data_IF_211372644048
#
_entry.id   IF_211372644048
#
_cell.length_a   1.000
_cell.length_b   1.000
_cell.length_c   1.000
_cell.angle_alpha   90.00
_cell.angle_beta   90.00
_cell.angle_gamma   90.00
#
_symmetry.space_group_name_H-M   'P 1'
#
loop_
_entity.id
_entity.type
_entity.pdbx_description
1 polymer ?
#
# COMPACT_ATOMS: atom_id res chain seq x y z
N UNK A 1 65.50 11.18 10.78
CA UNK A 1 64.16 10.58 11.69
C UNK A 1 62.69 11.45 10.47
N UNK A 2 61.83 10.67 9.59
CA UNK A 2 61.32 11.26 9.16
C UNK A 2 59.37 11.10 9.76
N UNK A 3 59.10 13.22 9.91
CA UNK A 3 57.31 12.73 10.68
C UNK A 3 56.56 11.89 10.27
N UNK A 4 55.36 11.47 10.32
CA UNK A 4 54.50 10.84 10.12
C UNK A 4 53.55 11.49 9.97
N UNK A 5 53.00 11.52 8.72
CA UNK A 5 51.91 12.28 8.04
C UNK A 5 50.72 12.13 8.49
N UNK A 6 50.14 12.84 8.97
CA UNK A 6 48.56 12.99 9.97
C UNK A 6 47.79 13.10 8.50
N UNK A 7 46.91 11.79 8.32
CA UNK A 7 46.32 11.33 7.61
C UNK A 7 44.73 12.42 8.07
N UNK A 8 44.40 13.58 7.76
CA UNK A 8 42.98 14.10 8.19
C UNK A 8 41.75 13.40 7.53
N UNK A 9 41.57 13.24 8.34
CA UNK A 9 39.76 12.21 8.24
C UNK A 9 39.07 12.97 7.53
N UNK A 10 38.24 13.04 6.61
CA UNK A 10 36.86 14.19 6.41
C UNK A 10 35.82 13.79 7.08
N UNK A 11 35.14 14.84 7.16
CA UNK A 11 33.83 14.40 8.16
C UNK A 11 32.58 14.01 7.35
N UNK A 12 32.22 12.69 7.67
CA UNK A 12 30.86 12.10 7.09
C UNK A 12 30.06 13.20 7.17
N UNK A 13 28.88 12.73 5.86
CA UNK A 13 28.14 13.63 5.88
C UNK A 13 26.97 13.43 7.11
N UNK A 14 26.58 14.32 7.60
CA UNK A 14 25.65 14.10 8.69
C UNK A 14 24.66 13.67 7.66
N UNK A 15 23.67 12.10 8.00
CA UNK A 15 22.64 12.55 7.86
C UNK A 15 21.51 13.24 8.27
N UNK A 16 20.94 14.31 7.41
CA UNK A 16 20.00 15.20 8.12
C UNK A 16 19.17 14.25 9.22
N UNK A 17 18.22 14.25 9.64
CA UNK A 17 16.71 13.45 10.34
C UNK A 17 15.79 13.57 9.48
N UNK A 18 15.40 12.28 9.03
CA UNK A 18 14.87 12.02 8.18
C UNK A 18 13.39 12.69 8.44
N UNK A 19 12.38 13.79 7.71
CA UNK A 19 11.54 14.42 7.61
C UNK A 19 10.49 13.59 7.95
N UNK A 20 9.80 13.98 9.59
CA UNK A 20 8.43 13.28 10.26
C UNK A 20 7.34 13.67 9.85
N UNK A 21 6.95 12.96 8.61
CA UNK A 21 5.89 13.50 8.19
C UNK A 21 4.60 13.29 9.64
N UNK A 22 4.33 12.01 10.19
CA UNK A 22 3.75 12.60 11.39
C UNK A 22 3.42 13.24 12.16
N UNK A 23 4.74 13.70 13.04
CA UNK A 23 5.23 14.86 13.57
C UNK A 23 4.82 16.03 13.08
N UNK A 24 5.72 16.55 12.30
CA UNK A 24 4.88 17.79 10.85
C UNK A 24 3.46 17.65 10.82
N UNK A 25 2.30 16.73 10.20
CA UNK A 25 0.98 17.03 10.17
C UNK A 25 0.29 17.32 11.52
N UNK A 26 1.31 16.52 12.58
CA UNK A 26 0.66 16.77 14.17
C UNK A 26 0.64 18.56 14.22
N UNK A 27 1.89 19.20 13.88
CA UNK A 27 2.38 20.78 14.54
C UNK A 27 1.71 21.59 13.29
N UNK A 28 1.48 21.16 11.81
CA UNK A 28 1.41 22.23 11.00
C UNK A 28 0.25 23.34 11.09
N UNK A 29 -0.72 23.11 12.06
CA UNK A 29 -1.41 24.12 12.26
C UNK A 29 -2.82 23.94 11.11
N UNK A 30 -2.99 22.68 10.72
CA UNK A 30 -3.75 22.38 9.36
C UNK A 30 -5.22 22.29 9.86
N UNK A 31 -6.37 23.00 9.21
CA UNK A 31 -7.35 22.76 8.93
C UNK A 31 -7.27 21.01 8.70
N UNK A 32 -7.57 20.36 9.78
CA UNK A 32 -7.45 18.80 9.69
C UNK A 32 -8.53 18.21 10.78
N UNK A 33 -8.74 16.55 10.89
CA UNK A 33 -9.93 15.91 11.25
C UNK A 33 -9.74 14.14 11.13
N UNK A 34 -8.99 13.96 12.77
CA UNK A 34 -8.95 12.56 12.52
C UNK A 34 -10.48 12.02 12.51
N UNK A 35 -10.07 10.76 11.83
CA UNK A 35 -11.60 10.05 11.80
C UNK A 35 -11.21 8.77 11.71
N UNK A 36 -12.03 8.12 12.65
CA UNK A 36 -11.78 6.79 12.88
C UNK A 36 -12.62 5.78 12.51
N UNK A 37 -12.34 4.43 11.80
CA UNK A 37 -13.35 3.87 11.28
C UNK A 37 -13.23 2.41 11.66
N UNK A 38 -14.47 1.86 11.69
CA UNK A 38 -14.36 0.61 12.37
C UNK A 38 -13.94 -0.17 11.02
N UNK A 39 -14.33 -1.51 11.28
CA UNK A 39 -13.39 -2.71 10.31
C UNK A 39 -14.80 -2.53 9.65
N UNK A 40 -14.29 -2.68 8.12
CA UNK A 40 -15.73 -3.01 7.00
C UNK A 40 -16.34 -0.78 6.88
N UNK A 41 -16.24 -0.29 7.48
CA UNK A 41 -16.39 1.15 7.84
C UNK A 41 -15.71 1.68 6.13
N UNK A 42 -16.82 2.35 5.25
CA UNK A 42 -16.53 2.73 4.02
C UNK A 42 -16.10 4.28 4.73
N UNK A 43 -14.85 4.67 4.23
CA UNK A 43 -14.73 6.08 4.18
C UNK A 43 -14.88 7.13 3.13
N UNK A 44 -15.11 6.68 1.89
CA UNK A 44 -15.96 7.27 0.97
C UNK A 44 -16.44 6.19 0.05
N UNK A 45 -16.88 6.33 -0.94
CA UNK A 45 -17.94 5.57 -1.72
C UNK A 45 -17.27 5.63 -3.28
N UNK A 46 -17.13 5.20 -4.18
CA UNK A 46 -17.03 5.34 -5.58
C UNK A 46 -18.38 6.41 -6.04
N UNK A 47 -18.12 7.26 -6.72
CA UNK A 47 -19.14 8.64 -6.92
C UNK A 47 -18.96 9.74 -5.91
N UNK A 48 -18.46 9.28 -4.72
CA UNK A 48 -18.53 10.63 -3.94
C UNK A 48 -17.53 11.85 -4.47
N UNK A 49 -17.99 13.26 -3.90
CA UNK A 49 -17.63 14.39 -4.34
C UNK A 49 -15.90 13.95 -3.47
N UNK A 50 -15.01 14.43 -4.37
CA UNK A 50 -13.46 14.03 -4.52
C UNK A 50 -12.95 15.26 -3.66
N UNK A 51 -13.44 15.54 -1.97
CA UNK A 51 -13.00 17.25 -1.20
C UNK A 51 -11.93 16.93 -0.67
N UNK A 52 -11.19 16.01 -0.39
CA UNK A 52 -9.46 16.10 0.11
C UNK A 52 -9.01 14.88 0.24
N UNK A 53 -7.49 14.92 0.58
CA UNK A 53 -6.52 14.11 0.97
C UNK A 53 -6.57 13.08 2.07
N UNK A 54 -6.45 11.85 1.83
CA UNK A 54 -6.24 11.08 3.42
C UNK A 54 -5.32 10.77 3.85
N UNK A 55 -4.33 10.71 4.78
CA UNK A 55 -2.95 9.47 5.11
C UNK A 55 -3.82 8.82 6.32
N UNK A 56 -3.16 7.28 6.19
CA UNK A 56 -3.42 6.67 7.21
C UNK A 56 -2.10 6.56 8.14
N UNK A 57 -2.92 6.62 9.46
CA UNK A 57 -1.96 6.93 10.59
C UNK A 57 -2.05 5.50 11.21
N UNK A 58 -2.91 4.34 11.33
CA UNK A 58 -3.06 3.25 11.84
C UNK A 58 -4.02 2.56 11.11
N UNK A 59 -4.07 1.17 11.19
CA UNK A 59 -4.64 0.67 10.77
C UNK A 59 -4.39 -0.03 8.77
N UNK A 60 -5.84 -0.13 8.20
CA UNK A 60 -5.26 -0.40 6.95
C UNK A 60 -6.93 0.17 6.29
N UNK A 61 -6.64 0.42 4.85
CA UNK A 61 -7.71 0.46 4.13
C UNK A 61 -7.31 0.00 2.31
N UNK A 62 -8.36 -0.41 2.59
CA UNK A 62 -8.92 -1.68 0.89
C UNK A 62 -9.26 -0.17 0.20
N UNK A 63 -8.77 -0.33 -1.17
CA UNK A 63 -9.39 0.56 -2.57
C UNK A 63 -10.16 -0.33 -3.20
N UNK A 64 -11.21 -0.18 -3.67
CA UNK A 64 -11.76 -0.89 -4.81
C UNK A 64 -12.89 -0.29 -5.70
N UNK A 65 -12.68 -0.86 -7.27
CA UNK A 65 -13.50 -0.35 -8.22
C UNK A 65 -14.31 -1.00 -8.13
N UNK A 66 -16.05 -0.94 -8.79
CA UNK A 66 -17.37 -1.43 -9.21
C UNK A 66 -17.26 -1.08 -10.32
N UNK A 67 -17.40 -2.31 -11.15
CA UNK A 67 -17.75 -2.05 -12.98
C UNK A 67 -19.11 -1.97 -13.08
N UNK A 68 -19.71 -1.81 -14.45
CA UNK A 68 -21.25 -1.12 -14.53
C UNK A 68 -21.97 -2.52 -14.33
N UNK A 69 -21.27 -3.95 -14.28
CA UNK A 69 -21.56 -4.99 -14.78
C UNK A 69 -22.30 -5.50 -13.36
N UNK A 70 -21.17 -4.29 -12.09
CA UNK A 70 -21.58 -4.88 -10.40
C UNK A 70 -20.32 -5.97 -9.89
N UNK A 71 -19.16 -6.27 -10.54
CA UNK A 71 -18.15 -6.45 -10.00
C UNK A 71 -16.79 -5.66 -9.29
N UNK A 72 -16.95 -6.61 -8.26
CA UNK A 72 -15.86 -5.60 -7.37
C UNK A 72 -14.40 -6.00 -8.10
N UNK A 73 -13.61 -5.00 -7.94
CA UNK A 73 -11.89 -5.32 -8.45
C UNK A 73 -10.82 -4.70 -7.34
N UNK A 74 -10.16 -5.28 -6.42
CA UNK A 74 -9.27 -4.51 -5.39
C UNK A 74 -8.55 -3.78 -6.26
N UNK A 75 -8.14 -2.31 -6.23
CA UNK A 75 -7.19 -1.50 -6.87
C UNK A 75 -6.07 -1.34 -5.97
N UNK A 76 -5.93 -1.67 -4.56
CA UNK A 76 -5.07 -1.88 -4.05
C UNK A 76 -5.25 -1.73 -2.25
N UNK A 77 -4.42 -2.73 -1.34
CA UNK A 77 -4.29 -2.49 0.42
C UNK A 77 -3.36 -1.32 0.82
N UNK A 78 -3.74 -0.70 1.31
CA UNK A 78 -3.11 0.58 2.09
C UNK A 78 -2.73 0.63 3.44
N UNK A 79 -1.51 0.64 3.81
CA UNK A 79 -1.57 0.88 5.16
C UNK A 79 -1.07 2.24 5.97
N UNK A 80 -0.59 2.23 7.32
CA UNK A 80 0.05 3.64 7.76
C UNK A 80 1.34 3.96 6.80
N UNK A 81 1.18 5.18 6.81
CA UNK A 81 2.08 5.95 5.66
C UNK A 81 1.32 6.16 4.42
N UNK A 82 0.34 5.33 4.37
CA UNK A 82 -0.04 6.04 2.95
C UNK A 82 -1.13 6.92 2.52
N UNK A 83 -0.93 7.64 1.70
CA UNK A 83 -1.96 8.68 0.70
C UNK A 83 -3.08 7.70 0.44
N UNK A 84 -4.53 8.20 0.25
CA UNK A 84 -5.54 8.01 -0.69
C UNK A 84 -6.42 9.33 -1.37
N UNK A 85 -7.03 8.94 -2.09
CA UNK A 85 -8.05 10.43 -2.52
C UNK A 85 -7.04 11.22 -3.14
N UNK A 86 -6.33 11.13 -3.34
CA UNK A 86 -5.24 12.41 -4.10
C UNK A 86 -5.64 12.99 -5.42
N UNK A 87 -6.70 11.99 -6.13
CA UNK A 87 -7.13 12.35 -7.47
C UNK A 87 -8.06 13.44 -7.48
N UNK A 88 -8.30 14.11 -6.11
CA UNK A 88 -8.59 15.88 -5.70
C UNK A 88 -7.81 16.74 -6.31
N UNK A 89 -6.55 16.47 -5.98
CA UNK A 89 -5.16 17.45 -6.30
C UNK A 89 -5.06 17.60 -8.23
N UNK A 90 -5.55 16.52 -8.74
CA UNK A 90 -5.31 16.55 -10.18
C UNK A 90 -6.65 17.30 -10.97
N UNK A 91 -7.61 17.31 -9.70
CA UNK A 91 -9.13 18.20 -10.31
C UNK A 91 -10.00 17.07 -10.50
N UNK A 92 -10.17 15.86 -10.19
CA UNK A 92 -11.27 14.78 -10.78
C UNK A 92 -12.63 15.28 -9.11
N UNK A 93 -13.79 15.64 -9.43
CA UNK A 93 -14.56 16.16 -8.68
C UNK A 93 -15.13 14.93 -8.02
N UNK A 94 -14.99 13.46 -8.37
CA UNK A 94 -15.30 12.37 -7.87
C UNK A 94 -14.57 11.56 -7.45
N UNK A 95 -14.78 10.82 -6.11
CA UNK A 95 -13.97 9.78 -6.41
C UNK A 95 -14.42 8.51 -7.26
N UNK A 96 -13.08 7.54 -7.52
CA UNK A 96 -12.77 6.31 -8.79
C UNK A 96 -13.14 5.49 -7.95
N UNK A 97 -12.76 5.29 -6.91
CA UNK A 97 -13.12 4.13 -6.19
C UNK A 97 -13.88 3.84 -5.06
N UNK A 98 -14.25 3.08 -4.28
CA UNK A 98 -14.39 2.99 -2.65
C UNK A 98 -13.48 3.24 -1.90
N UNK A 99 -12.89 3.47 -0.77
CA UNK A 99 -12.50 3.17 0.16
C UNK A 99 -13.17 2.60 1.49
N UNK A 100 -12.84 1.49 1.81
CA UNK A 100 -12.57 0.76 2.84
C UNK A 100 -11.81 0.37 4.23
N UNK A 101 -12.27 0.28 5.31
CA UNK A 101 -11.54 -0.28 6.50
C UNK A 101 -11.18 -1.65 6.61
N UNK A 102 -9.79 -1.91 6.24
CA UNK A 102 -10.36 -3.66 6.67
C UNK A 102 -9.67 -3.79 7.82
N UNK A 103 -9.33 -2.89 8.83
CA UNK A 103 -8.89 -3.01 9.99
C UNK A 103 -9.76 -1.97 10.88
N UNK A 104 -9.79 -2.14 12.22
CA UNK A 104 -9.96 -0.66 12.82
C UNK A 104 -9.06 0.19 12.34
N UNK A 105 -9.18 1.58 11.74
CA UNK A 105 -8.84 2.40 11.01
C UNK A 105 -8.49 3.79 11.92
N UNK A 106 -7.31 4.38 11.85
CA UNK A 106 -7.36 6.31 12.05
C UNK A 106 -6.99 6.89 10.87
N UNK A 107 -7.21 7.33 10.23
CA UNK A 107 -7.31 8.25 8.85
C UNK A 107 -7.10 10.02 9.31
N UNK A 108 -6.16 10.58 9.15
CA UNK A 108 -6.06 11.87 8.85
C UNK A 108 -6.39 12.63 7.49
N UNK A 109 -7.84 13.43 7.60
CA UNK A 109 -8.30 14.16 6.58
C UNK A 109 -8.24 15.52 6.21
N UNK A 110 -7.07 15.91 5.25
CA UNK A 110 -7.00 17.14 5.10
C UNK A 110 -7.90 17.98 3.55
N UNK A 111 -8.21 18.57 3.84
CA UNK A 111 -8.97 19.25 2.50
C UNK A 111 -8.29 19.40 1.53
N UNK A 112 -8.73 19.52 0.52
CA UNK A 112 -7.75 19.64 -0.99
C UNK A 112 -7.54 21.31 -1.30
N UNK A 113 -7.74 21.85 -0.67
CA UNK A 113 -7.21 23.54 -0.64
C UNK A 113 -5.86 23.86 0.41
N UNK A 114 -5.85 22.82 1.42
CA UNK A 114 -5.08 22.77 2.28
C UNK A 114 -4.20 22.07 2.34
N UNK A 115 -4.32 20.52 1.59
CA UNK A 115 -2.92 20.26 1.09
C UNK A 115 -2.27 20.56 0.18
N UNK A 116 -3.06 21.21 -0.78
CA UNK A 116 -2.37 22.08 -1.64
C UNK A 116 -1.55 23.52 -1.59
N UNK A 117 -1.83 24.31 -0.61
CA UNK A 117 -1.15 25.07 0.39
C UNK A 117 0.19 24.64 0.76
N UNK A 118 0.08 23.54 1.94
CA UNK A 118 1.16 22.81 2.42
C UNK A 118 2.02 22.51 1.67
N UNK A 119 1.54 21.86 0.54
CA UNK A 119 2.45 21.27 -0.68
C UNK A 119 3.63 22.47 -1.59
N UNK A 120 3.01 23.63 -1.62
CA UNK A 120 3.31 24.43 -1.89
C UNK A 120 4.43 25.26 -0.66
N UNK A 121 4.06 25.07 0.14
CA UNK A 121 4.92 25.97 1.47
C UNK A 121 5.88 25.08 2.00
N UNK A 122 5.90 23.60 2.17
CA UNK A 122 6.73 22.66 2.81
C UNK A 122 7.30 21.71 1.67
N UNK A 123 8.46 22.47 1.20
CA UNK A 123 9.28 21.39 0.03
C UNK A 123 9.73 19.94 0.58
N UNK A 124 10.04 19.83 1.57
CA UNK A 124 10.11 18.86 2.24
C UNK A 124 9.20 17.50 2.42
N UNK A 125 7.61 17.72 2.91
CA UNK A 125 6.71 17.39 2.40
C UNK A 125 6.08 17.14 0.86
N UNK A 126 6.46 17.91 0.44
CA UNK A 126 6.51 17.79 -1.19
C UNK A 126 6.97 16.78 -2.11
N UNK A 127 8.33 16.90 -1.69
CA UNK A 127 9.53 15.46 -2.00
C UNK A 127 9.09 14.23 -1.83
N UNK A 128 8.38 14.21 -0.25
CA UNK A 128 7.97 12.73 0.48
C UNK A 128 6.71 12.37 -0.64
N UNK A 129 5.74 13.74 -0.72
CA UNK A 129 4.61 12.86 -1.27
C UNK A 129 4.50 12.56 -2.66
N UNK A 130 5.59 13.19 -3.45
CA UNK A 130 5.81 13.35 -4.83
C UNK A 130 6.59 11.78 -4.97
N UNK A 131 7.63 11.63 -4.28
CA UNK A 131 8.16 10.29 -4.07
C UNK A 131 7.34 8.85 -3.74
N UNK A 132 6.10 9.38 -2.82
CA UNK A 132 5.34 8.28 -2.60
C UNK A 132 4.39 8.04 -4.00
N UNK A 133 3.97 8.83 -4.79
CA UNK A 133 3.04 8.96 -5.37
C UNK A 133 3.80 7.97 -6.35
N UNK A 134 5.11 8.44 -7.05
CA UNK A 134 5.42 7.64 -8.04
C UNK A 134 5.66 6.48 -7.44
N UNK A 135 5.89 6.23 -6.64
CA UNK A 135 6.57 4.82 -6.20
C UNK A 135 5.00 3.97 -6.42
N UNK A 136 3.90 4.60 -5.62
CA UNK A 136 3.10 3.74 -6.26
C UNK A 136 2.51 3.58 -7.82
N UNK A 137 2.70 4.45 -8.46
CA UNK A 137 2.49 4.27 -10.03
C UNK A 137 3.67 3.13 -10.23
N UNK A 138 4.74 3.25 -9.88
CA UNK A 138 5.48 1.75 -10.31
C UNK A 138 4.76 0.71 -10.10
N UNK A 139 4.06 0.64 -8.50
CA UNK A 139 3.29 -0.56 -8.27
C UNK A 139 2.45 -0.65 -9.49
N UNK A 140 1.64 0.46 -9.61
CA UNK A 140 0.07 0.33 -10.28
C UNK A 140 1.18 -0.23 -11.67
N UNK A 141 1.70 0.00 -12.51
CA UNK A 141 2.80 -0.02 -13.68
C UNK A 141 3.19 -1.97 -13.51
N UNK A 142 3.80 -2.01 -12.38
CA UNK A 142 4.26 -3.67 -12.68
C UNK A 142 2.92 -3.91 -12.57
N UNK A 143 1.74 -4.42 -11.68
CA UNK A 143 0.57 -5.15 -11.29
C UNK A 143 0.01 -5.21 -13.03
N UNK A 144 -0.32 -3.79 -13.70
CA UNK A 144 -0.62 -3.63 -15.27
C UNK A 144 0.34 -5.22 -16.12
N UNK A 145 1.82 -5.15 -15.80
CA UNK A 145 2.02 -5.72 -16.34
C UNK A 145 1.95 -7.28 -16.17
N UNK A 146 2.26 -7.40 -15.09
CA UNK A 146 1.61 -8.44 -14.27
C UNK A 146 -0.01 -9.26 -15.23
N UNK A 147 -1.08 -8.29 -15.06
CA UNK A 147 -2.29 -8.83 -15.13
C UNK A 147 -2.08 -8.93 -17.14
N UNK A 148 -1.40 -7.75 -17.52
CA UNK A 148 -0.87 -8.42 -19.40
C UNK A 148 -0.30 -9.56 -19.51
N UNK A 149 0.37 -10.33 -18.97
CA UNK A 149 1.80 -11.07 -19.33
C UNK A 149 1.60 -12.29 -18.57
N UNK A 150 1.11 -12.34 -17.46
CA UNK A 150 1.19 -13.48 -16.51
C UNK A 150 -0.18 -14.12 -16.05
N UNK A 151 -0.44 -15.72 -15.81
CA UNK A 151 -1.37 -16.19 -15.41
C UNK A 151 -1.93 -16.16 -14.05
N UNK A 152 -2.95 -16.39 -13.93
CA UNK A 152 -4.09 -16.16 -12.53
C UNK A 152 -2.78 -16.67 -11.62
N UNK A 153 -2.12 -17.87 -12.08
CA UNK A 153 -1.33 -18.38 -10.95
C UNK A 153 -0.26 -18.02 -10.45
N UNK A 154 0.28 -17.19 -11.47
CA UNK A 154 1.73 -16.80 -11.49
C UNK A 154 0.98 -15.82 -10.52
N UNK A 155 0.56 -14.30 -10.94
CA UNK A 155 -0.49 -13.40 -10.44
C UNK A 155 -0.81 -13.42 -8.78
N UNK A 156 -1.54 -14.80 -8.81
CA UNK A 156 -1.83 -15.30 -6.73
C UNK A 156 -0.13 -15.38 -6.32
N UNK A 157 0.68 -16.10 -6.85
CA UNK A 157 1.92 -16.42 -6.12
C UNK A 157 2.68 -14.76 -6.14
N UNK A 158 2.63 -14.00 -6.73
CA UNK A 158 3.30 -12.66 -6.67
C UNK A 158 2.93 -11.89 -5.67
N UNK A 159 1.03 -11.94 -5.53
CA UNK A 159 0.60 -11.56 -4.97
C UNK A 159 1.10 -11.61 -3.43
N UNK A 160 0.76 -13.18 -3.37
CA UNK A 160 1.05 -13.83 -1.79
C UNK A 160 2.25 -13.08 -1.70
N UNK A 161 3.31 -13.03 -1.69
CA UNK A 161 4.83 -12.54 -1.85
C UNK A 161 4.70 -11.40 -1.36
N UNK A 162 4.01 -10.69 -2.01
CA UNK A 162 4.41 -9.23 -1.97
C UNK A 162 3.62 -8.89 -0.51
N UNK A 163 2.22 -9.22 0.21
CA UNK A 163 1.42 -9.70 1.17
C UNK A 163 2.88 -10.17 2.43
N UNK A 164 3.26 -10.72 2.16
CA UNK A 164 4.06 -11.40 3.66
C UNK A 164 4.95 -10.57 3.67
N UNK A 165 5.25 -9.67 2.76
CA UNK A 165 6.38 -8.56 2.79
C UNK A 165 5.83 -7.43 3.64
N UNK A 166 4.32 -7.73 3.64
CA UNK A 166 4.42 -6.42 4.07
C UNK A 166 4.06 -6.49 5.39
N UNK A 167 4.00 -7.73 5.79
CA UNK A 167 3.85 -8.41 7.44
C UNK A 167 4.74 -7.79 7.95
N UNK A 168 4.19 -6.99 9.28
CA UNK A 168 5.03 -5.80 10.60
C UNK A 168 7.05 -6.55 10.41
N UNK A 169 7.34 -5.54 10.43
CA UNK A 169 8.96 -6.15 10.70
C UNK A 169 9.14 -6.72 12.16
N UNK A 170 8.78 -7.07 12.79
CA UNK A 170 8.49 -8.07 13.94
C UNK A 170 8.31 -9.42 13.95
N UNK A 171 7.20 -9.49 12.96
CA UNK A 171 6.86 -11.25 12.63
C UNK A 171 7.94 -11.89 11.72
N UNK A 172 8.05 -13.27 11.97
CA UNK A 172 8.74 -14.08 10.90
C UNK A 172 8.39 -14.20 9.54
N UNK A 173 9.21 -13.66 8.80
CA UNK A 173 9.04 -13.39 7.26
C UNK A 173 8.40 -14.46 6.94
N UNK A 174 7.22 -13.87 6.22
CA UNK A 174 5.97 -15.20 5.84
C UNK A 174 4.86 -15.26 6.25
N UNK A 175 4.67 -14.65 7.25
CA UNK A 175 2.78 -14.23 7.76
C UNK A 175 2.22 -13.57 6.87
N UNK A 176 0.81 -13.92 6.89
CA UNK A 176 -0.03 -12.93 5.71
C UNK A 176 -0.95 -12.68 7.19
N UNK A 177 -1.28 -11.24 6.94
CA UNK A 177 -2.49 -10.43 7.16
C UNK A 177 -3.65 -11.91 6.72
N UNK A 178 -5.06 -11.31 7.54
CA UNK A 178 -5.91 -12.03 7.22
C UNK A 178 -6.71 -11.69 6.10
N UNK A 179 -6.60 -12.28 4.97
CA UNK A 179 -6.88 -11.70 3.77
C UNK A 179 -7.96 -13.03 3.25
N UNK A 180 -9.11 -13.09 2.67
CA UNK A 180 -10.30 -13.77 2.07
C UNK A 180 -9.36 -14.60 0.95
N UNK A 181 -9.96 -15.52 0.45
CA UNK A 181 -10.19 -15.97 -1.17
C UNK A 181 -10.80 -15.30 -2.10
N UNK A 182 -12.16 -14.52 -1.55
CA UNK A 182 -12.73 -13.52 -2.53
C UNK A 182 -11.40 -12.59 -2.35
N UNK A 183 -11.16 -11.80 -1.58
CA UNK A 183 -10.03 -10.76 -1.57
C UNK A 183 -9.36 -10.90 -2.89
N UNK A 184 -8.09 -12.12 -2.28
CA UNK A 184 -7.38 -12.34 -3.34
C UNK A 184 -8.24 -12.40 -4.81
N UNK A 185 -9.10 -13.26 -4.77
CA UNK A 185 -9.51 -13.22 -6.55
C UNK A 185 -9.74 -11.83 -7.22
N UNK A 186 -10.22 -11.29 -6.14
CA UNK A 186 -10.59 -9.30 -6.92
C UNK A 186 -8.96 -8.85 -6.87
N UNK A 187 -7.87 -8.83 -6.48
CA UNK A 187 -7.04 -8.67 -6.17
C UNK A 187 -6.13 -9.12 -7.25
N UNK A 188 -6.60 -10.29 -8.15
CA UNK A 188 -5.91 -10.96 -9.26
C UNK A 188 -6.27 -10.66 -10.14
N UNK A 189 -8.06 -10.17 -10.51
CA UNK A 189 -8.73 -10.22 -11.58
C UNK A 189 -8.74 -11.99 -11.65
N UNK A 190 -9.76 -12.51 -11.12
CA UNK A 190 -9.88 -14.24 -11.04
C UNK A 190 -11.04 -14.36 -10.03
N UNK A 191 -11.49 -15.89 -10.33
CA UNK A 191 -12.77 -16.77 -9.29
C UNK A 191 -11.46 -17.00 -8.25
N UNK A 192 -12.98 -16.86 -6.97
CA UNK A 192 -12.57 -17.26 -5.86
C UNK A 192 -12.36 -18.54 -6.31
N UNK A 193 -13.33 -19.30 -7.18
CA UNK A 193 -12.64 -21.04 -6.85
C UNK A 193 -11.33 -20.99 -7.86
N UNK A 194 -10.85 -20.38 -8.71
CA UNK A 194 -9.58 -20.41 -9.19
C UNK A 194 -8.16 -20.34 -8.30
N UNK A 195 -8.28 -19.11 -7.37
CA UNK A 195 -7.97 -19.21 -5.97
C UNK A 195 -7.62 -20.16 -4.97
N UNK A 196 -9.18 -20.98 -4.93
CA UNK A 196 -8.92 -22.18 -3.95
C UNK A 196 -7.88 -23.11 -4.65
N UNK A 197 -8.46 -23.77 -5.86
CA UNK A 197 -7.46 -24.29 -6.79
C UNK A 197 -6.24 -24.38 -6.63
N UNK A 198 -5.37 -22.60 -6.48
CA UNK A 198 -3.76 -22.28 -6.75
C UNK A 198 -3.84 -23.27 -5.64
N UNK A 199 -4.29 -22.38 -4.51
CA UNK A 199 -4.20 -22.53 -3.08
C UNK A 199 -3.75 -23.62 -2.38
N UNK A 200 -4.66 -24.66 -2.86
CA UNK A 200 -4.57 -26.35 -2.72
C UNK A 200 -3.45 -26.78 -3.64
N UNK A 201 -3.22 -26.65 -4.72
CA UNK A 201 -1.88 -26.49 -5.18
C UNK A 201 -0.76 -26.26 -4.93
N UNK A 202 -0.57 -24.93 -4.37
CA UNK A 202 0.17 -24.38 -3.30
C UNK A 202 0.90 -25.10 -2.25
N UNK A 203 -0.07 -25.34 -1.42
CA UNK A 203 -0.14 -26.57 0.01
C UNK A 203 0.39 -27.61 -0.58
N UNK A 204 0.18 -28.42 -1.61
CA UNK A 204 0.44 -29.80 -1.69
C UNK A 204 2.16 -29.36 -2.68
N UNK A 205 2.42 -28.55 -3.31
CA UNK A 205 4.05 -28.35 -3.53
C UNK A 205 4.35 -27.50 -2.11
N UNK A 206 4.37 -27.74 -0.93
CA UNK A 206 4.79 -26.72 0.06
C UNK A 206 4.91 -25.46 0.15
N UNK A 207 4.73 -24.97 -0.56
CA UNK A 207 5.14 -23.53 -0.95
C UNK A 207 3.98 -22.45 0.24
N UNK A 208 3.30 -23.28 0.55
CA UNK A 208 2.25 -22.73 2.20
C UNK A 208 2.04 -23.05 3.00
N UNK A 209 1.92 -23.20 3.38
CA UNK A 209 1.63 -23.81 5.32
C UNK A 209 0.18 -23.18 5.81
N UNK A 210 -0.71 -23.85 6.52
CA UNK A 210 -2.07 -23.32 7.33
C UNK A 210 -1.72 -23.82 9.08
N UNK A 211 -0.88 -22.54 9.94
CA UNK A 211 -1.18 -23.25 10.96
C UNK A 211 -1.36 -22.24 12.11
N UNK A 212 -2.77 -21.95 11.68
CA UNK A 212 -3.94 -20.70 12.70
C UNK A 212 -3.43 -19.93 11.51
N UNK A 213 -2.80 -19.30 11.15
CA UNK A 213 -2.26 -18.24 10.16
C UNK A 213 -1.49 -19.30 8.15
N UNK A 214 -1.63 -18.29 7.88
CA UNK A 214 -1.39 -18.48 6.36
C UNK A 214 0.19 -18.23 6.68
N UNK A 215 1.12 -19.18 6.33
CA UNK A 215 2.23 -19.44 6.14
C UNK A 215 3.18 -19.31 4.82
N UNK A 216 4.32 -18.34 4.36
CA UNK A 216 4.61 -18.29 3.04
C UNK A 216 6.03 -19.22 2.63
N UNK A 217 6.20 -19.96 2.17
CA UNK A 217 8.07 -20.30 1.89
C UNK A 217 8.32 -19.23 0.63
N UNK A 218 9.54 -18.67 0.71
CA UNK A 218 10.29 -18.34 -0.14
C UNK A 218 10.56 -18.90 -1.14
N UNK A 219 10.19 -20.75 -1.85
CA UNK A 219 10.34 -21.17 -3.06
C UNK A 219 9.01 -21.20 -3.64
N UNK A 220 8.05 -20.31 -3.25
CA UNK A 220 6.94 -19.60 -4.17
C UNK A 220 7.33 -18.89 -4.93
N UNK A 221 8.42 -18.18 -5.00
CA UNK A 221 8.89 -17.19 -5.88
C UNK A 221 9.68 -18.17 -7.15
N UNK A 222 9.75 -19.23 -7.16
CA UNK A 222 10.20 -20.20 -8.02
C UNK A 222 8.93 -20.73 -9.54
N UNK A 223 7.98 -20.14 -8.88
CA UNK A 223 6.28 -20.38 -9.28
C UNK A 223 6.06 -18.82 -10.20
N UNK A 224 7.11 -17.62 -9.82
CA UNK A 224 7.11 -16.17 -10.33
C UNK A 224 8.11 -16.14 -11.64
N UNK A 225 9.33 -16.94 -11.22
CA UNK A 225 10.65 -16.68 -11.87
C UNK A 225 10.80 -17.80 -12.92
N UNK A 226 9.99 -18.70 -13.22
CA UNK A 226 10.28 -20.34 -14.50
C UNK A 226 8.84 -19.24 -15.44
N UNK A 227 9.16 -19.64 -16.22
CA UNK A 227 8.18 -19.49 -17.81
C UNK A 227 7.96 -21.25 -17.95
#
# INVERSE_FOLDING_TARGET
MPRPNGKKTKPSPSKKPAFDLRSFLDTAGLSRRIVKFRKFEKVYSQGDAAKGVHYIQEGSVRLSVVSEGGKEGVIAILGPGDFFGEGCLAGQPVCMGTATANLPTSVLFIERSEMMRVLHAEHELSDLFISHMLTRNIRIEEDLVDQLFNSSEKRLARALLLLARYGKEDQPHGVLPKVSQETLAEMIGTTRSRVNFFMNKFKKLGFIQYNGTLQINTSLLSIVLHD
#
